data_IF_746708272772
#
_entry.id   IF_746708272772
#
_cell.length_a   1.000
_cell.length_b   1.000
_cell.length_c   1.000
_cell.angle_alpha   90.00
_cell.angle_beta   90.00
_cell.angle_gamma   90.00
#
_symmetry.space_group_name_H-M   'P 1'
#
loop_
_entity.id
_entity.type
_entity.pdbx_description
1 polymer ?
#
# COMPACT_ATOMS: atom_id res chain seq x y z
N UNK A 1 -7.29 10.45 -4.70
CA UNK A 1 -6.72 10.89 -3.51
C UNK A 1 -7.01 9.45 -2.50
N UNK A 2 -5.91 8.90 -1.64
CA UNK A 2 -6.17 7.72 -0.84
C UNK A 2 -6.77 8.48 0.62
N UNK A 3 -7.69 7.70 1.27
CA UNK A 3 -7.81 7.66 2.34
C UNK A 3 -8.02 7.00 3.20
N UNK A 4 -7.02 7.12 4.32
CA UNK A 4 -6.82 6.14 5.13
C UNK A 4 -7.58 6.07 6.54
N UNK A 5 -7.76 5.08 7.25
CA UNK A 5 -8.50 4.80 8.20
C UNK A 5 -7.90 3.87 9.54
N UNK A 6 -8.63 3.54 10.08
CA UNK A 6 -8.33 2.65 11.35
C UNK A 6 -6.60 2.13 11.97
N UNK A 7 -6.03 3.63 11.27
CA UNK A 7 -4.49 3.60 11.71
C UNK A 7 -3.68 2.70 12.66
N UNK A 8 -2.90 1.83 13.06
CA UNK A 8 -2.20 1.52 14.03
C UNK A 8 -0.42 1.48 13.94
N UNK A 9 -0.19 1.97 14.52
CA UNK A 9 1.47 1.99 14.75
C UNK A 9 1.55 1.33 16.11
N UNK A 10 2.52 0.63 15.87
CA UNK A 10 3.10 -0.04 17.48
C UNK A 10 4.59 1.07 18.37
N UNK A 11 3.90 0.63 19.52
CA UNK A 11 5.03 1.49 20.12
C UNK A 11 6.51 1.73 20.22
N UNK A 12 6.83 0.42 19.18
CA UNK A 12 7.98 0.65 19.00
C UNK A 12 8.70 0.49 17.31
N UNK A 13 7.49 1.51 16.46
CA UNK A 13 6.81 1.82 15.49
C UNK A 13 7.98 0.44 14.17
N UNK A 14 8.03 -0.87 14.43
CA UNK A 14 8.68 -1.62 13.84
C UNK A 14 7.03 -2.39 12.54
N UNK A 15 5.76 -1.71 13.50
CA UNK A 15 4.71 -2.55 12.64
C UNK A 15 3.38 -1.33 12.73
N UNK A 16 3.29 -0.89 11.38
CA UNK A 16 2.13 -0.27 11.10
C UNK A 16 0.83 -0.53 9.98
N UNK A 17 -0.39 -0.55 10.62
CA UNK A 17 -1.33 -0.86 9.38
C UNK A 17 -2.92 0.17 9.81
N UNK A 18 -3.15 -0.10 8.47
CA UNK A 18 -4.17 0.67 8.01
C UNK A 18 -5.05 -0.04 7.20
N UNK A 19 -6.46 0.64 7.27
CA UNK A 19 -7.49 0.18 6.20
C UNK A 19 -7.75 1.30 4.89
N UNK A 20 -8.08 1.55 3.66
CA UNK A 20 -8.31 2.37 2.89
C UNK A 20 -9.05 1.79 2.01
N UNK A 21 -10.29 2.59 1.73
CA UNK A 21 -11.46 2.20 1.23
C UNK A 21 -10.83 2.36 -0.64
N UNK A 22 -11.10 1.72 -1.69
CA UNK A 22 -10.84 1.87 -3.19
C UNK A 22 -11.68 2.66 -3.52
N UNK A 23 -11.89 3.95 -3.70
CA UNK A 23 -13.20 4.56 -4.46
C UNK A 23 -13.23 4.14 -5.86
N UNK A 24 -14.53 3.93 -6.72
CA UNK A 24 -14.05 3.92 -7.86
C UNK A 24 -14.26 5.21 -9.11
N UNK A 25 -13.91 6.29 -8.38
CA UNK A 25 -13.94 7.67 -8.50
C UNK A 25 -11.85 7.95 -8.81
N UNK A 26 -11.54 6.98 -8.43
CA UNK A 26 -10.09 7.05 -8.68
C UNK A 26 -9.44 6.92 -10.31
N UNK A 27 -8.42 8.13 -11.09
CA UNK A 27 -8.08 7.76 -11.55
C UNK A 27 -7.31 6.70 -12.65
N UNK A 28 -6.99 5.87 -11.72
CA UNK A 28 -6.20 4.46 -12.38
C UNK A 28 -7.68 3.49 -12.77
N UNK A 29 -9.00 3.83 -12.48
CA UNK A 29 -10.34 3.02 -12.92
C UNK A 29 -10.14 3.33 -14.72
N UNK A 30 -9.88 4.86 -14.69
CA UNK A 30 -10.48 5.17 -16.15
C UNK A 30 -9.70 4.31 -17.28
N UNK A 31 -9.89 3.48 -17.74
CA UNK A 31 -9.60 3.12 -19.02
C UNK A 31 -8.73 1.66 -18.59
N UNK A 32 -8.78 1.22 -17.19
CA UNK A 32 -8.23 0.31 -17.13
C UNK A 32 -9.11 -0.52 -15.99
N UNK A 33 -9.50 -1.39 -16.32
CA UNK A 33 -9.45 -2.15 -17.57
C UNK A 33 -11.17 -1.57 -18.65
N UNK A 34 -11.78 -0.71 -19.62
CA UNK A 34 -12.86 -0.44 -20.26
C UNK A 34 -13.90 -2.21 -19.43
N UNK A 35 -14.77 -1.88 -19.03
CA UNK A 35 -15.92 -2.59 -18.51
C UNK A 35 -15.15 -4.08 -17.42
N UNK A 36 -13.89 -3.97 -17.09
CA UNK A 36 -13.57 -4.81 -15.76
C UNK A 36 -12.28 -3.90 -14.88
N UNK A 37 -12.75 -2.91 -14.04
CA UNK A 37 -11.83 -1.74 -13.41
C UNK A 37 -11.26 -2.93 -12.47
N UNK A 38 -9.81 -2.37 -12.71
CA UNK A 38 -8.90 -3.01 -11.30
C UNK A 38 -8.03 -2.32 -10.72
N UNK A 39 -7.42 -2.08 -9.56
CA UNK A 39 -6.46 -1.61 -9.26
C UNK A 39 -5.41 -2.35 -9.16
N UNK A 40 -4.83 -1.47 -10.41
CA UNK A 40 -3.07 -2.29 -11.04
C UNK A 40 -2.33 -2.01 -10.04
N UNK A 41 -1.31 -2.93 -9.80
CA UNK A 41 0.22 -2.95 -8.88
C UNK A 41 1.06 -1.44 -8.73
N UNK A 42 1.20 -0.31 -9.88
CA UNK A 42 1.51 0.38 -9.56
C UNK A 42 0.58 1.22 -8.55
N UNK A 43 -0.99 1.23 -8.89
CA UNK A 43 -1.46 1.95 -7.82
C UNK A 43 -1.76 1.65 -6.53
N UNK A 44 -1.28 0.08 -6.00
CA UNK A 44 -1.09 -0.41 -5.11
C UNK A 44 0.48 0.18 -4.54
N UNK A 45 1.69 0.52 -5.06
CA UNK A 45 2.42 0.70 -4.55
C UNK A 45 2.08 2.09 -4.61
N UNK A 46 1.42 2.94 -5.41
CA UNK A 46 1.47 4.41 -4.98
C UNK A 46 0.76 4.68 -3.92
N UNK A 47 -0.34 3.76 -3.78
CA UNK A 47 -1.09 4.07 -1.81
C UNK A 47 -0.31 3.57 -1.31
N UNK A 48 0.98 2.78 -0.99
CA UNK A 48 1.98 2.64 -0.24
C UNK A 48 2.54 3.79 0.02
N UNK A 49 3.55 3.94 -0.39
CA UNK A 49 4.03 5.33 -1.03
C UNK A 49 3.22 6.46 -0.14
N UNK A 50 1.84 7.23 -0.71
CA UNK A 50 0.97 8.12 -0.18
C UNK A 50 1.01 7.48 1.51
N UNK A 51 0.54 6.60 1.61
CA UNK A 51 0.71 5.98 3.16
C UNK A 51 1.95 6.14 4.10
N UNK A 52 2.78 5.83 3.73
CA UNK A 52 4.60 6.18 4.51
C UNK A 52 4.68 7.80 4.36
N UNK A 53 5.10 8.72 3.19
CA UNK A 53 4.32 9.90 3.76
C UNK A 53 3.48 10.63 4.75
N UNK A 54 2.46 9.99 4.53
CA UNK A 54 1.77 10.85 5.58
C UNK A 54 1.88 9.98 7.11
N UNK A 55 2.79 9.50 7.16
CA UNK A 55 3.44 8.56 8.60
C UNK A 55 4.97 9.32 9.31
N UNK A 56 4.87 10.47 10.14
CA UNK A 56 6.12 10.38 10.61
C UNK A 56 7.02 9.66 10.76
N UNK A 57 6.91 8.42 11.15
CA UNK A 57 7.94 7.36 11.98
C UNK A 57 7.98 6.83 10.42
N UNK A 58 7.83 6.28 9.69
CA UNK A 58 7.37 5.98 8.12
C UNK A 58 7.83 6.76 7.13
N UNK A 59 8.64 7.66 7.32
CA UNK A 59 8.94 8.52 5.81
C UNK A 59 10.05 8.25 5.34
N UNK A 60 9.57 7.65 3.92
CA UNK A 60 10.35 7.66 3.24
C UNK A 60 10.14 7.09 1.74
N UNK A 61 11.08 7.32 0.77
CA UNK A 61 10.58 6.80 -0.83
C UNK A 61 10.34 5.62 -1.48
N UNK A 62 10.14 4.93 -2.27
CA UNK A 62 10.02 3.34 -2.34
C UNK A 62 10.86 3.73 -3.59
N UNK A 63 12.09 2.98 -3.43
CA UNK A 63 13.10 3.11 -4.14
C UNK A 63 13.04 1.79 -5.26
N UNK A 64 12.34 0.58 -5.12
CA UNK A 64 12.37 -0.96 -5.15
C UNK A 64 11.56 -1.94 -4.80
N UNK A 65 11.55 -2.93 -4.90
CA UNK A 65 10.67 -3.85 -4.57
C UNK A 65 11.30 -5.36 -4.91
N UNK A 66 10.98 -6.50 -4.23
CA UNK A 66 11.79 -7.33 -4.24
C UNK A 66 10.51 -8.17 -3.69
N UNK A 67 10.42 -9.67 -4.40
CA UNK A 67 9.28 -10.67 -4.54
C UNK A 67 8.13 -10.28 -4.09
N UNK A 68 7.56 -9.15 -5.20
CA UNK A 68 6.03 -8.60 -5.46
C UNK A 68 5.39 -9.62 -5.81
N UNK A 69 4.19 -9.99 -5.23
CA UNK A 69 3.29 -11.27 -5.30
C UNK A 69 2.11 -10.80 -5.54
N UNK A 70 1.32 -10.45 -6.79
CA UNK A 70 -0.25 -9.52 -6.76
C UNK A 70 -0.82 -10.95 -6.89
N UNK A 71 -1.40 -11.41 -5.85
CA UNK A 71 -2.37 -12.82 -5.97
C UNK A 71 -3.63 -12.56 -6.14
N UNK A 72 -4.47 -11.70 -5.50
CA UNK A 72 -5.90 -11.24 -5.56
C UNK A 72 -6.24 -9.54 -6.58
N UNK A 73 -7.47 -9.79 -7.20
CA UNK A 73 -7.47 -8.63 -7.86
C UNK A 73 -7.99 -7.51 -6.48
N UNK A 74 -7.93 -6.23 -6.76
CA UNK A 74 -8.42 -5.62 -5.88
C UNK A 74 -9.62 -4.44 -6.97
N UNK A 75 -10.39 -4.54 -6.60
CA UNK A 75 -11.67 -4.01 -7.37
C UNK A 75 -12.60 -2.83 -6.33
N UNK A 76 -13.03 -1.87 -7.52
CA UNK A 76 -13.63 -0.83 -7.05
C UNK A 76 -14.56 -1.06 -5.74
N UNK A 77 -14.43 -0.26 -4.90
CA UNK A 77 -15.31 -0.06 -3.57
C UNK A 77 -14.72 -1.34 -2.66
N UNK A 78 -13.69 -1.62 -3.15
CA UNK A 78 -13.04 -2.80 -1.55
C UNK A 78 -12.63 -1.98 -0.55
N UNK A 79 -12.45 -2.41 0.51
CA UNK A 79 -11.76 -2.11 1.82
C UNK A 79 -10.47 -2.96 1.93
N UNK A 80 -9.24 -2.37 1.45
CA UNK A 80 -8.14 -2.42 1.53
C UNK A 80 -7.36 -3.03 2.89
N UNK A 81 -6.96 -3.85 3.68
CA UNK A 81 -6.30 -3.78 4.43
C UNK A 81 -4.69 -4.20 4.06
N UNK A 82 -3.60 -2.35 4.76
CA UNK A 82 -2.67 -2.71 5.04
C UNK A 82 -1.60 -3.08 6.13
N UNK A 83 -0.53 -3.38 5.81
CA UNK A 83 0.15 -4.10 7.24
C UNK A 83 1.58 -3.94 6.20
N UNK A 84 2.45 -2.91 7.30
CA UNK A 84 3.99 -2.57 6.80
C UNK A 84 4.28 -2.97 7.87
N UNK A 85 5.38 -3.88 7.96
CA UNK A 85 6.66 -4.32 8.92
C UNK A 85 8.01 -3.87 8.55
N UNK A 86 8.83 -3.27 9.65
CA UNK A 86 10.06 -2.95 9.29
C UNK A 86 10.88 -4.23 9.19
N UNK A 87 12.21 -3.89 8.35
CA UNK A 87 12.67 -5.04 8.35
C UNK A 87 14.33 -4.03 8.25
N UNK A 88 15.20 -5.01 8.04
CA UNK A 88 16.59 -4.56 7.58
C UNK A 88 17.28 -3.67 6.91
N UNK A 89 18.43 -2.92 6.88
CA UNK A 89 18.85 -2.47 5.64
C UNK A 89 17.48 -1.04 4.92
N UNK A 90 17.09 -0.67 5.45
CA UNK A 90 15.73 0.21 5.43
C UNK A 90 14.72 -0.76 4.28
N UNK A 91 14.32 -1.69 4.54
CA UNK A 91 13.41 -2.25 3.91
C UNK A 91 12.28 -2.76 4.58
N UNK A 92 11.03 -2.68 4.14
CA UNK A 92 9.73 -2.87 4.67
C UNK A 92 8.69 -4.31 3.63
N UNK A 93 8.34 -5.34 4.71
CA UNK A 93 7.40 -6.35 3.90
C UNK A 93 5.77 -5.27 3.90
N UNK A 94 5.46 -5.39 3.14
CA UNK A 94 4.04 -5.24 3.08
C UNK A 94 3.55 -6.17 2.80
N UNK A 95 1.95 -6.51 2.96
CA UNK A 95 0.92 -7.36 3.08
C UNK A 95 -0.43 -6.22 2.68
N UNK A 96 -1.16 -6.97 1.76
CA UNK A 96 -2.21 -6.31 1.43
C UNK A 96 -3.68 -7.60 1.43
N UNK A 97 -4.59 -7.54 2.30
CA UNK A 97 -5.70 -7.98 2.21
C UNK A 97 -6.83 -7.10 2.03
N UNK A 98 -7.58 -8.15 1.29
CA UNK A 98 -9.10 -7.66 1.13
C UNK A 98 -10.24 -7.41 2.07
N UNK A 99 -11.21 -6.90 1.88
CA UNK A 99 -12.40 -7.20 2.86
C UNK A 99 -12.58 -8.04 2.84
N UNK A 100 -12.45 -9.63 2.67
CA UNK A 100 -12.25 -10.52 3.24
C UNK A 100 -11.32 -11.33 3.90
N UNK A 101 -10.62 -10.50 4.20
CA UNK A 101 -9.28 -10.81 5.07
C UNK A 101 -8.48 -11.61 3.57
N UNK A 102 -8.51 -12.11 2.66
CA UNK A 102 -7.87 -12.75 1.57
C UNK A 102 -6.82 -12.02 1.65
N UNK A 103 -5.46 -12.70 1.03
CA UNK A 103 -4.41 -12.29 0.60
C UNK A 103 -4.38 -11.45 -0.65
N UNK A 104 -4.32 -10.41 -0.69
CA UNK A 104 -4.26 -10.07 -1.95
C UNK A 104 -2.94 -9.38 -2.97
N UNK A 105 -2.01 -8.86 -2.04
CA UNK A 105 -0.67 -8.91 -2.78
C UNK A 105 0.15 -8.69 -1.36
N UNK A 106 1.66 -8.97 -1.35
CA UNK A 106 2.72 -8.97 -0.91
C UNK A 106 4.41 -8.75 -1.20
N UNK A 107 4.74 -8.47 -0.64
CA UNK A 107 6.32 -8.93 -1.13
C UNK A 107 7.05 -7.65 0.19
N UNK A 108 8.39 -7.07 -0.25
CA UNK A 108 9.39 -6.50 0.36
C UNK A 108 9.84 -5.50 -0.57
N UNK A 109 9.81 -4.16 0.06
CA UNK A 109 10.21 -2.85 -0.30
C UNK A 109 11.48 -2.16 0.25
N UNK A 110 12.23 -1.33 -0.74
CA UNK A 110 13.55 -0.88 -0.05
C UNK A 110 13.16 0.66 0.09
N UNK A 111 13.06 1.23 1.04
CA UNK A 111 13.12 2.80 0.97
C UNK A 111 14.42 3.67 1.16
N UNK A 112 13.96 4.65 0.26
CA UNK A 112 15.31 5.76 -0.07
C UNK A 112 15.29 6.83 0.79
N UNK A 113 15.90 8.28 1.42
CA UNK A 113 16.16 9.41 1.66
C UNK A 113 14.77 10.28 0.65
N UNK A 114 13.90 10.79 0.77
CA UNK A 114 13.00 11.98 0.41
C UNK A 114 14.01 12.88 0.02
N UNK A 115 14.84 13.19 -1.34
CA UNK A 115 16.06 14.19 -1.39
C UNK A 115 16.24 15.20 -0.51
N UNK A 116 14.87 16.22 -0.30
CA UNK A 116 14.73 17.34 0.07
C UNK A 116 13.75 16.94 1.95
N UNK A 117 15.17 17.31 2.51
CA UNK A 117 14.57 17.68 4.08
C UNK A 117 15.85 18.86 4.03
#
# INVERSE_FOLDING_TARGET
MFIFEAITDSENHQEISASCQILPEHDFFKGHFTGQPLMPAAAQLQMIDTFLQSQRGWQGKILGGKNLKFIQRILPNDLVYLHLIRQEKNTIQFTLHNNHAVLASKGTLQLGRCPHG
#
